data_IF_466480566507
#
_entry.id   IF_466480566507
#
_cell.length_a   1.000
_cell.length_b   1.000
_cell.length_c   1.000
_cell.angle_alpha   90.00
_cell.angle_beta   90.00
_cell.angle_gamma   90.00
#
_symmetry.space_group_name_H-M   'P 1'
#
loop_
_entity.id
_entity.type
_entity.pdbx_description
1 polymer ?
#
# COMPACT_ATOMS: atom_id res chain seq x y z
N UNK A 1 25.37 6.57 -16.48
CA UNK A 1 24.52 5.93 -17.23
C UNK A 1 23.43 5.21 -16.72
N UNK A 2 21.70 5.85 -16.34
CA UNK A 2 20.99 5.58 -15.42
C UNK A 2 20.40 4.61 -15.81
N UNK A 3 20.18 3.11 -14.93
CA UNK A 3 19.38 2.30 -14.66
C UNK A 3 17.86 2.04 -14.93
N UNK A 4 17.90 3.24 -14.74
CA UNK A 4 15.88 3.44 -15.09
C UNK A 4 16.08 3.87 -17.06
N UNK A 5 17.28 4.21 -17.38
CA UNK A 5 16.76 4.05 -19.20
C UNK A 5 16.49 2.76 -20.01
N UNK A 6 17.23 1.84 -19.52
CA UNK A 6 17.07 0.67 -19.46
C UNK A 6 15.31 0.21 -19.49
N UNK A 7 14.76 0.77 -18.10
CA UNK A 7 13.28 0.29 -18.19
C UNK A 7 12.41 0.88 -19.25
N UNK A 8 12.58 2.42 -19.78
CA UNK A 8 12.05 2.53 -20.95
C UNK A 8 11.85 1.95 -22.57
N UNK A 9 13.24 1.30 -22.11
CA UNK A 9 13.85 0.46 -23.91
C UNK A 9 12.69 -0.82 -23.69
N UNK A 10 12.23 -1.59 -22.57
CA UNK A 10 11.85 -2.99 -22.73
C UNK A 10 10.84 -2.66 -23.08
N UNK A 11 10.09 -1.15 -22.38
CA UNK A 11 8.68 -1.27 -23.03
C UNK A 11 8.28 -0.90 -24.30
N UNK A 12 9.30 -0.85 -25.16
CA UNK A 12 8.74 -0.24 -26.61
C UNK A 12 8.84 -1.94 -27.00
N UNK A 13 9.50 -2.90 -26.95
CA UNK A 13 9.28 -4.17 -27.49
C UNK A 13 8.49 -5.57 -27.64
N UNK A 14 7.88 -5.32 -26.19
CA UNK A 14 6.80 -6.51 -25.95
C UNK A 14 5.43 -6.16 -26.94
N UNK A 15 5.08 -5.66 -27.44
CA UNK A 15 4.14 -5.69 -28.46
C UNK A 15 3.76 -6.31 -29.81
N UNK A 16 4.74 -7.21 -30.23
CA UNK A 16 5.06 -8.02 -31.71
C UNK A 16 4.84 -9.27 -31.51
N UNK A 17 4.41 -9.81 -30.44
CA UNK A 17 4.11 -11.45 -30.78
C UNK A 17 2.76 -11.85 -30.17
N UNK A 18 1.74 -11.99 -31.47
CA UNK A 18 0.31 -12.60 -30.99
C UNK A 18 0.24 -14.34 -30.97
N UNK A 19 -0.60 -14.89 -30.25
CA UNK A 19 -0.74 -16.11 -30.56
C UNK A 19 -2.07 -15.98 -31.18
N UNK A 20 -0.92 -17.32 -32.33
CA UNK A 20 -2.32 -17.67 -33.34
C UNK A 20 -2.70 -19.10 -32.14
N UNK A 21 -4.39 -19.38 -32.71
CA UNK A 21 -5.17 -20.39 -31.64
C UNK A 21 -4.88 -21.41 -32.53
N UNK A 22 -5.72 -22.48 -31.70
CA UNK A 22 -6.03 -24.10 -32.15
C UNK A 22 -6.91 -24.64 -31.38
N UNK A 23 -7.60 -24.97 -32.04
CA UNK A 23 -9.28 -25.73 -31.59
C UNK A 23 -8.44 -27.56 -31.35
N UNK A 24 -9.96 -28.25 -30.90
CA UNK A 24 -10.16 -29.50 -30.95
C UNK A 24 -9.25 -30.37 -29.82
N UNK A 25 -9.86 -31.58 -29.24
CA UNK A 25 -11.48 -32.26 -29.84
C UNK A 25 -11.20 -33.66 -28.53
N UNK A 26 -12.56 -33.63 -28.19
CA UNK A 26 -13.43 -35.24 -27.92
C UNK A 26 -12.53 -36.25 -26.86
N UNK A 27 -13.82 -36.46 -25.78
CA UNK A 27 -13.95 -37.96 -25.09
C UNK A 27 -13.14 -39.31 -24.74
N UNK A 28 -14.03 -39.50 -23.81
CA UNK A 28 -13.06 -40.45 -22.75
C UNK A 28 -13.93 -40.84 -21.54
N UNK A 29 -14.98 -41.71 -21.57
CA UNK A 29 -15.55 -42.65 -21.02
C UNK A 29 -14.52 -43.09 -19.98
N UNK A 30 -14.76 -43.23 -18.47
CA UNK A 30 -13.97 -44.24 -17.95
C UNK A 30 -14.23 -44.04 -16.49
N UNK A 31 -15.24 -45.19 -15.79
CA UNK A 31 -16.12 -45.41 -14.72
C UNK A 31 -14.59 -46.24 -13.94
N UNK A 32 -14.25 -45.58 -12.97
CA UNK A 32 -13.50 -46.54 -11.79
C UNK A 32 -13.88 -46.34 -10.21
N UNK A 33 -14.46 -47.18 -9.62
CA UNK A 33 -14.56 -46.84 -8.45
C UNK A 33 -13.36 -46.84 -7.89
N UNK A 34 -13.41 -45.46 -6.79
CA UNK A 34 -12.34 -45.17 -6.05
C UNK A 34 -12.22 -45.20 -4.55
N UNK A 35 -12.18 -46.24 -3.59
CA UNK A 35 -12.58 -46.39 -2.58
C UNK A 35 -12.60 -45.19 -1.55
N UNK A 36 -13.58 -44.29 -0.88
CA UNK A 36 -13.48 -43.73 0.48
C UNK A 36 -12.70 -44.14 1.86
N UNK A 37 -11.27 -44.04 1.99
CA UNK A 37 -10.45 -44.07 2.90
C UNK A 37 -9.27 -43.02 2.56
N UNK A 38 -8.63 -42.06 1.97
CA UNK A 38 -8.30 -40.96 2.51
C UNK A 38 -8.88 -40.03 3.71
N UNK A 39 -8.35 -39.41 4.56
CA UNK A 39 -8.65 -38.25 5.06
C UNK A 39 -7.75 -37.14 4.64
N UNK A 40 -8.14 -36.35 4.13
CA UNK A 40 -7.72 -34.85 3.25
C UNK A 40 -7.14 -34.41 4.78
N UNK A 41 -5.96 -34.71 4.90
CA UNK A 41 -5.35 -33.70 5.77
C UNK A 41 -4.97 -32.68 4.77
N UNK A 42 -5.60 -31.67 4.19
CA UNK A 42 -5.74 -30.47 3.63
C UNK A 42 -5.10 -29.55 4.03
N UNK A 43 -3.35 -29.97 3.30
CA UNK A 43 -2.17 -29.40 3.17
C UNK A 43 -2.99 -27.82 2.32
N UNK A 44 -2.90 -27.09 3.76
CA UNK A 44 -3.55 -25.47 3.39
C UNK A 44 -1.79 -24.85 2.85
N UNK A 45 -1.59 -25.42 1.47
CA UNK A 45 -0.61 -24.69 0.66
C UNK A 45 -0.89 -23.28 0.68
N UNK A 46 -0.94 -22.17 2.33
CA UNK A 46 -0.26 -20.92 2.41
C UNK A 46 0.86 -20.99 0.90
N UNK A 47 -0.19 -20.78 -0.35
CA UNK A 47 0.04 -20.01 -1.31
C UNK A 47 0.82 -18.29 -1.09
N UNK A 48 2.05 -18.41 -0.86
CA UNK A 48 2.72 -17.28 -0.93
C UNK A 48 2.39 -16.48 -1.83
N UNK A 49 0.95 -15.60 -1.81
CA UNK A 49 1.05 -14.99 -2.69
C UNK A 49 1.60 -13.46 -2.11
N UNK A 50 3.06 -13.38 -2.91
CA UNK A 50 3.84 -12.68 -2.64
C UNK A 50 3.24 -10.84 -3.07
N UNK A 51 3.52 -10.02 -2.41
CA UNK A 51 2.80 -8.83 -1.76
C UNK A 51 2.00 -8.23 -2.94
N UNK A 52 0.80 -8.55 -3.39
CA UNK A 52 0.24 -8.36 -4.31
C UNK A 52 0.51 -6.99 -5.23
N UNK A 53 0.62 -6.50 -6.35
CA UNK A 53 1.48 -4.95 -6.39
C UNK A 53 0.05 -4.56 -6.60
N UNK A 54 0.03 -3.74 -6.25
CA UNK A 54 -1.73 -3.10 -6.65
C UNK A 54 -1.61 -1.25 -7.71
N UNK A 55 -2.56 -1.62 -8.16
CA UNK A 55 -2.88 -0.30 -8.65
C UNK A 55 -3.05 0.99 -7.67
N UNK A 56 -2.79 2.37 -8.66
CA UNK A 56 -2.97 3.49 -8.09
C UNK A 56 -4.51 3.04 -6.83
N UNK A 57 -5.12 3.11 -7.63
CA UNK A 57 -6.86 3.98 -6.43
C UNK A 57 -6.86 2.27 -5.24
N UNK A 58 -6.42 1.13 -5.80
CA UNK A 58 -6.17 0.21 -4.97
C UNK A 58 -5.52 0.27 -3.46
N UNK A 59 -4.29 0.92 -4.10
CA UNK A 59 -3.36 1.62 -2.64
C UNK A 59 -3.71 2.48 -2.34
N UNK A 60 -4.46 3.63 -2.93
CA UNK A 60 -5.02 4.61 -1.84
C UNK A 60 -6.01 4.34 -0.73
N UNK A 61 -6.78 3.89 -1.72
CA UNK A 61 -8.28 2.75 -0.96
C UNK A 61 -7.56 2.24 0.84
N UNK A 62 -6.30 1.95 0.50
CA UNK A 62 -5.59 0.94 1.58
C UNK A 62 -5.33 1.86 1.94
N UNK A 63 -4.68 2.77 1.98
CA UNK A 63 -4.00 3.92 2.87
C UNK A 63 -5.26 4.69 3.29
N UNK A 64 -6.26 5.14 3.10
CA UNK A 64 -7.48 5.65 3.47
C UNK A 64 -7.89 3.98 4.29
N UNK A 65 -8.02 3.16 4.56
CA UNK A 65 -8.39 2.28 4.91
C UNK A 65 -7.95 1.95 6.12
N UNK A 66 -6.54 2.05 6.21
CA UNK A 66 -4.98 1.74 7.12
C UNK A 66 -5.09 2.89 8.19
N UNK A 67 -5.18 4.15 7.79
CA UNK A 67 -5.46 5.88 8.53
C UNK A 67 -6.81 5.59 9.19
N UNK A 68 -8.02 5.54 8.87
CA UNK A 68 -9.60 5.25 9.41
C UNK A 68 -9.47 4.44 10.65
N UNK A 69 -8.34 3.00 10.21
CA UNK A 69 -8.63 2.12 11.99
C UNK A 69 -7.43 2.48 12.51
N UNK A 70 -6.53 3.24 12.10
CA UNK A 70 -5.80 3.74 13.45
C UNK A 70 -6.97 4.91 13.76
N UNK A 71 -7.35 5.84 13.40
CA UNK A 71 -7.95 6.92 14.25
C UNK A 71 -9.30 6.15 15.39
N UNK A 72 -10.09 4.85 14.55
CA UNK A 72 -11.04 4.43 15.22
C UNK A 72 -10.23 3.55 16.46
N UNK A 73 -9.26 2.73 15.97
CA UNK A 73 -8.09 2.37 17.46
C UNK A 73 -8.03 3.43 18.51
N UNK A 74 -7.09 4.89 18.60
CA UNK A 74 -7.32 5.30 19.23
C UNK A 74 -8.33 6.27 19.72
N UNK A 75 -10.00 6.26 19.00
CA UNK A 75 -10.87 6.62 19.39
C UNK A 75 -11.38 6.09 20.36
N UNK A 76 -10.78 4.85 20.46
CA UNK A 76 -11.37 3.48 21.17
C UNK A 76 -10.88 3.24 22.39
N UNK A 77 -9.52 3.50 22.52
CA UNK A 77 -8.68 3.70 23.32
C UNK A 77 -9.25 4.87 24.65
N UNK A 78 -9.19 6.16 23.94
CA UNK A 78 -9.74 7.70 24.67
C UNK A 78 -11.08 7.11 25.37
N UNK A 79 -11.99 6.79 25.05
CA UNK A 79 -13.17 6.65 25.40
C UNK A 79 -12.61 5.75 26.79
N UNK A 80 -12.12 4.53 26.73
CA UNK A 80 -11.66 4.05 28.18
C UNK A 80 -10.98 4.74 28.86
N UNK A 81 -10.00 5.58 28.70
CA UNK A 81 -9.54 6.24 29.61
C UNK A 81 -10.26 7.61 30.17
N UNK A 82 -11.21 8.10 29.58
CA UNK A 82 -12.18 9.19 30.07
C UNK A 82 -12.98 7.92 31.08
N UNK A 83 -13.22 6.96 31.08
CA UNK A 83 -14.14 5.97 31.20
C UNK A 83 -13.10 5.54 33.30
N UNK A 84 -11.92 5.46 32.74
CA UNK A 84 -11.23 5.29 33.67
C UNK A 84 -10.44 6.39 34.73
N UNK A 85 -10.48 7.24 34.04
CA UNK A 85 -10.29 8.69 34.88
C UNK A 85 -11.71 9.16 35.43
N UNK A 86 -13.27 8.49 35.13
CA UNK A 86 -14.12 9.16 35.88
C UNK A 86 -14.37 7.69 37.18
N UNK A 87 -14.00 7.03 36.99
CA UNK A 87 -14.25 6.11 38.41
C UNK A 87 -12.65 5.98 39.35
N UNK A 88 -11.79 6.91 38.77
CA UNK A 88 -10.61 7.21 39.44
C UNK A 88 -10.01 8.80 39.91
N UNK A 89 -10.74 9.31 40.87
CA UNK A 89 -10.46 10.00 41.29
C UNK A 89 -9.67 11.01 42.11
N UNK A 90 -8.81 11.93 40.65
CA UNK A 90 -7.57 12.79 41.44
C UNK A 90 -6.19 12.12 41.06
N UNK A 91 -6.05 11.32 39.85
CA UNK A 91 -4.62 11.19 39.52
C UNK A 91 -4.55 11.87 38.56
N UNK A 92 -3.70 13.12 38.41
CA UNK A 92 -2.87 13.74 37.80
C UNK A 92 -2.39 13.05 36.33
N UNK A 93 -1.73 12.03 36.39
CA UNK A 93 -1.13 11.25 35.41
C UNK A 93 -1.36 10.64 34.24
N UNK A 94 -2.94 10.15 34.81
CA UNK A 94 -3.98 9.91 33.72
C UNK A 94 -4.36 10.94 33.00
N UNK A 95 -4.68 11.84 33.64
CA UNK A 95 -5.05 13.17 33.08
C UNK A 95 -4.30 14.03 31.82
N UNK A 96 -2.77 13.81 32.00
CA UNK A 96 -1.91 14.11 30.84
C UNK A 96 -2.10 12.64 29.98
N UNK A 97 -2.23 11.35 30.33
CA UNK A 97 -1.74 10.40 29.16
C UNK A 97 -3.21 10.94 28.29
N UNK A 98 -4.30 10.85 28.91
CA UNK A 98 -5.74 11.32 28.07
C UNK A 98 -5.30 12.31 27.31
N UNK A 99 -5.09 13.95 27.18
CA UNK A 99 -4.61 14.84 26.80
C UNK A 99 -3.68 14.55 25.77
N UNK A 100 -2.42 13.83 26.24
CA UNK A 100 -1.39 12.92 24.58
C UNK A 100 -2.13 12.22 23.97
N UNK A 101 -3.04 11.24 24.06
CA UNK A 101 -3.56 10.53 23.50
C UNK A 101 -5.08 11.02 22.42
N UNK A 102 -5.90 12.49 22.71
CA UNK A 102 -6.40 13.48 21.91
C UNK A 102 -5.22 14.16 21.07
N UNK A 103 -4.57 14.84 21.70
CA UNK A 103 -3.24 15.38 20.43
C UNK A 103 -2.98 14.21 19.56
N UNK A 104 -2.94 13.30 19.76
CA UNK A 104 -2.18 12.12 18.68
C UNK A 104 -3.82 11.97 18.13
N UNK A 105 -4.60 11.71 18.19
CA UNK A 105 -5.74 11.68 17.68
C UNK A 105 -5.49 12.62 16.45
N UNK A 106 -5.89 13.86 16.64
CA UNK A 106 -5.53 15.05 15.67
C UNK A 106 -4.66 14.89 14.39
N UNK A 107 -3.62 14.53 15.24
CA UNK A 107 -2.50 14.13 13.89
C UNK A 107 -2.87 12.57 13.22
N UNK A 108 -3.75 11.83 13.82
CA UNK A 108 -4.15 10.68 12.92
C UNK A 108 -5.13 11.05 11.78
N UNK A 109 -6.00 12.47 12.48
CA UNK A 109 -6.81 12.81 11.66
C UNK A 109 -6.48 13.55 10.53
N UNK A 110 -5.36 14.31 10.57
CA UNK A 110 -4.87 14.91 9.37
C UNK A 110 -3.81 13.76 8.35
N UNK A 111 -3.43 13.10 9.10
CA UNK A 111 -3.07 11.96 8.24
C UNK A 111 -4.18 11.14 7.06
N UNK A 112 -5.41 10.74 8.33
CA UNK A 112 -6.35 10.09 7.30
C UNK A 112 -6.87 11.14 6.51
N UNK A 113 -6.67 12.74 6.49
CA UNK A 113 -7.07 13.64 5.13
C UNK A 113 -5.91 13.72 3.90
N UNK A 114 -4.68 13.59 4.66
CA UNK A 114 -3.49 13.56 3.58
C UNK A 114 -4.01 11.81 2.62
N UNK A 115 -3.89 10.84 3.61
CA UNK A 115 -4.92 9.36 3.02
C UNK A 115 -5.35 9.94 1.61
N UNK A 116 -6.48 10.67 2.07
CA UNK A 116 -7.58 11.03 0.68
C UNK A 116 -7.58 11.42 -0.55
N UNK A 117 -6.49 12.67 0.02
CA UNK A 117 -6.11 14.00 -0.69
C UNK A 117 -4.52 13.19 -1.95
N UNK A 118 -4.16 11.82 -1.19
CA UNK A 118 -3.20 11.59 -2.30
C UNK A 118 -3.20 11.68 -3.30
N UNK A 119 -1.79 11.59 -4.22
CA UNK A 119 -2.27 12.07 -5.79
C UNK A 119 -1.60 10.77 -6.47
N UNK A 120 -1.23 11.04 -8.02
CA UNK A 120 -0.39 9.47 -8.45
C UNK A 120 1.06 9.81 -8.44
N UNK A 121 1.70 11.17 -8.17
CA UNK A 121 2.68 11.41 -7.67
C UNK A 121 2.90 10.83 -6.39
N UNK A 122 2.25 10.89 -5.74
CA UNK A 122 2.67 10.23 -4.10
C UNK A 122 2.88 8.76 -4.61
N UNK A 123 1.65 8.06 -5.74
CA UNK A 123 2.17 6.71 -5.58
C UNK A 123 3.36 6.57 -5.86
N UNK A 124 3.78 6.86 -6.97
CA UNK A 124 5.59 7.25 -7.85
C UNK A 124 6.02 7.15 -6.91
N UNK A 125 6.34 8.07 -6.02
CA UNK A 125 7.21 8.97 -5.19
C UNK A 125 7.36 7.67 -4.15
N UNK A 126 6.34 7.36 -3.39
CA UNK A 126 5.90 6.63 -1.99
C UNK A 126 5.70 4.97 -2.35
N UNK A 127 5.23 4.73 -3.18
CA UNK A 127 4.85 3.30 -3.49
C UNK A 127 5.62 2.24 -4.25
N UNK A 128 6.09 2.98 -5.70
CA UNK A 128 6.49 2.31 -6.82
C UNK A 128 8.03 1.86 -6.79
N UNK A 129 8.64 3.29 -5.89
CA UNK A 129 9.90 3.53 -5.83
C UNK A 129 10.53 2.29 -5.05
N UNK A 130 9.96 1.58 -4.31
CA UNK A 130 10.35 0.66 -3.25
C UNK A 130 10.41 -0.73 -3.87
N UNK A 131 9.96 -0.48 -5.36
CA UNK A 131 10.01 -1.72 -6.70
C UNK A 131 11.29 -1.57 -7.40
N UNK A 132 11.86 -0.51 -7.41
CA UNK A 132 12.81 -0.35 -8.69
C UNK A 132 13.74 -1.43 -8.49
N UNK A 133 14.38 -2.42 -7.70
CA UNK A 133 15.38 -3.18 -7.47
C UNK A 133 14.19 -5.04 -8.39
N UNK A 134 12.94 -4.32 -8.34
CA UNK A 134 12.43 -5.89 -8.47
C UNK A 134 11.52 -5.78 -10.13
N UNK A 135 12.18 -6.31 -11.29
CA UNK A 135 11.35 -6.59 -12.53
C UNK A 135 10.15 -7.52 -11.92
N UNK A 136 10.00 -8.46 -11.87
CA UNK A 136 8.81 -9.31 -11.21
C UNK A 136 7.32 -8.05 -10.83
N UNK A 137 7.88 -7.70 -9.60
CA UNK A 137 6.88 -6.71 -9.43
C UNK A 137 6.51 -5.63 -10.17
N UNK A 138 7.55 -5.09 -11.26
CA UNK A 138 6.98 -4.37 -12.11
C UNK A 138 6.28 -4.84 -13.62
N UNK A 139 6.43 -6.28 -13.59
CA UNK A 139 5.86 -6.81 -14.79
C UNK A 139 4.48 -7.32 -14.19
N UNK A 140 4.60 -7.45 -12.96
CA UNK A 140 3.17 -7.91 -12.24
C UNK A 140 2.12 -6.64 -12.34
N UNK A 141 2.91 -5.60 -12.25
CA UNK A 141 2.04 -3.98 -12.36
C UNK A 141 1.76 -3.81 -13.49
N UNK A 142 2.46 -3.92 -14.55
CA UNK A 142 2.08 -3.35 -15.64
C UNK A 142 1.06 -4.47 -16.40
N UNK A 143 1.02 -5.82 -16.03
CA UNK A 143 -0.65 -6.55 -16.67
C UNK A 143 -1.26 -6.16 -16.01
N UNK A 144 -1.91 -5.59 -14.96
CA UNK A 144 -2.91 -4.74 -14.44
C UNK A 144 -3.17 -3.60 -14.79
N UNK A 145 -2.43 -3.02 -15.13
CA UNK A 145 -2.66 -1.20 -15.84
C UNK A 145 -3.26 -1.39 -17.36
N UNK A 146 -4.34 -0.87 -17.03
CA UNK A 146 -4.61 0.14 -18.57
C UNK A 146 -3.81 0.92 -19.24
N UNK A 147 -3.81 1.35 -20.14
CA UNK A 147 -2.46 1.75 -21.55
C UNK A 147 -2.81 3.44 -20.44
N UNK A 148 -4.06 4.13 -20.27
CA UNK A 148 -4.45 5.25 -19.70
C UNK A 148 -3.49 5.63 -18.91
N UNK A 149 -3.66 4.44 -17.96
CA UNK A 149 -3.38 4.67 -16.13
C UNK A 149 -1.45 4.45 -16.51
N UNK A 150 -0.82 3.50 -17.19
CA UNK A 150 0.30 3.47 -17.41
C UNK A 150 1.14 4.74 -18.03
N UNK A 151 0.47 5.74 -19.38
CA UNK A 151 0.44 6.84 -19.48
C UNK A 151 0.74 7.80 -18.53
N UNK A 152 -0.03 7.97 -17.61
CA UNK A 152 -0.38 8.67 -16.26
C UNK A 152 0.26 8.64 -15.34
N UNK A 153 1.01 7.55 -15.32
CA UNK A 153 1.94 6.93 -14.28
C UNK A 153 3.30 7.95 -14.77
N UNK A 154 3.67 7.40 -15.75
CA UNK A 154 4.75 7.71 -16.97
C UNK A 154 5.17 9.40 -16.46
N UNK A 155 4.05 9.97 -16.93
CA UNK A 155 3.59 11.53 -17.03
C UNK A 155 4.04 12.18 -15.50
N UNK A 156 3.40 11.56 -14.31
CA UNK A 156 3.50 11.66 -12.97
C UNK A 156 5.17 11.31 -12.63
N UNK A 157 5.77 10.16 -13.33
CA UNK A 157 7.36 10.04 -12.86
C UNK A 157 8.31 10.96 -13.41
N UNK A 158 7.98 11.90 -14.65
CA UNK A 158 8.60 12.55 -15.35
C UNK A 158 8.45 13.94 -14.81
N UNK A 159 7.34 14.40 -14.28
CA UNK A 159 6.95 15.33 -13.70
C UNK A 159 8.01 15.11 -12.20
N UNK A 160 7.82 14.38 -11.68
CA UNK A 160 8.55 14.33 -10.37
C UNK A 160 10.56 14.07 -10.66
N UNK A 161 10.87 14.00 -11.64
CA UNK A 161 12.32 13.98 -11.83
C UNK A 161 12.66 15.13 -11.98
N UNK A 162 11.58 15.80 -13.07
CA UNK A 162 11.99 17.30 -13.19
C UNK A 162 11.88 18.42 -11.64
N UNK A 163 11.31 18.19 -11.05
CA UNK A 163 10.51 18.73 -9.85
C UNK A 163 12.06 18.25 -8.77
N UNK A 164 12.71 17.16 -8.61
CA UNK A 164 14.01 16.91 -7.92
C UNK A 164 15.28 17.55 -8.61
N UNK A 165 15.34 17.67 -9.84
CA UNK A 165 16.30 18.41 -10.21
C UNK A 165 16.08 20.25 -9.99
N UNK A 166 15.04 20.83 -9.59
CA UNK A 166 14.80 21.88 -9.06
C UNK A 166 15.08 21.84 -7.56
N UNK A 167 15.22 20.84 -6.50
CA UNK A 167 15.29 20.71 -5.16
C UNK A 167 13.98 20.71 -4.41
N UNK A 168 12.80 20.08 -5.67
CA UNK A 168 11.61 19.76 -4.39
C UNK A 168 11.71 18.79 -3.82
N UNK A 169 11.35 18.44 -2.24
CA UNK A 169 11.44 17.47 -1.53
C UNK A 169 9.72 16.80 -1.76
N UNK A 170 9.39 15.85 -2.64
CA UNK A 170 7.98 15.18 -2.71
C UNK A 170 8.19 15.54 -0.46
N UNK A 171 6.35 15.84 -0.53
CA UNK A 171 5.77 15.73 0.82
C UNK A 171 5.86 13.72 1.18
N UNK A 172 6.90 14.13 2.10
CA UNK A 172 7.28 12.83 2.93
C UNK A 172 5.98 12.40 3.90
N UNK A 173 5.39 10.86 3.92
CA UNK A 173 4.28 10.43 4.38
C UNK A 173 4.34 11.08 5.93
N UNK A 174 3.40 11.78 6.26
CA UNK A 174 2.99 12.38 7.18
C UNK A 174 3.37 11.88 9.03
N UNK A 175 4.43 11.26 8.78
CA UNK A 175 5.34 11.47 10.02
C UNK A 175 6.04 12.58 10.61
N UNK A 176 5.10 13.93 10.77
CA UNK A 176 5.61 14.79 11.66
C UNK A 176 6.90 14.57 12.27
N UNK A 177 8.24 14.70 12.10
CA UNK A 177 9.36 14.69 12.68
C UNK A 177 9.22 15.17 14.58
N UNK A 178 9.18 13.95 15.56
CA UNK A 178 9.02 14.57 16.32
C UNK A 178 9.88 15.40 16.72
N UNK A 179 10.19 16.67 17.33
CA UNK A 179 10.77 17.49 17.58
C UNK A 179 10.84 17.50 19.30
N UNK A 180 12.08 16.84 19.48
CA UNK A 180 12.39 16.02 21.13
C UNK A 180 12.99 16.99 21.35
N UNK A 181 11.95 18.25 22.09
CA UNK A 181 12.38 19.24 22.90
C UNK A 181 12.55 18.67 24.43
N UNK A 182 14.06 18.38 24.58
CA UNK A 182 14.52 18.23 26.07
C UNK A 182 14.77 18.95 25.89
N UNK A 183 13.44 19.68 27.46
CA UNK A 183 14.10 20.53 28.18
C UNK A 183 15.76 20.76 28.85
N UNK A 184 16.19 21.54 28.72
CA UNK A 184 17.65 21.78 29.00
C UNK A 184 18.05 21.65 30.99
N UNK A 185 18.17 20.88 31.21
CA UNK A 185 18.10 20.77 32.82
C UNK A 185 18.77 21.74 33.28
#
# INVERSE_FOLDING_TARGET
MNKLFKMVTVLFFASLVGPSGLAKSMDGTGSEEISSSALVESVQEETQVGPTVLGFNSWKDRQIVEAQNRVVRLSNKIVLERKRIGSASGNNKVSDELKQSELELDVLRENLQFARDLTLEDYVANYLTNFEESDKKLAGLLEKLTKEEMLEIVRSYLKLRRSKEVGFQPRLTGVPPVENKNPSL
#
